data_IF_413218813784
#
_entry.id   IF_413218813784
#
_cell.length_a   1.000
_cell.length_b   1.000
_cell.length_c   1.000
_cell.angle_alpha   90.00
_cell.angle_beta   90.00
_cell.angle_gamma   90.00
#
_symmetry.space_group_name_H-M   'P 1'
#
loop_
_entity.id
_entity.type
_entity.pdbx_description
1 polymer ?
#
# COMPACT_ATOMS: atom_id res chain seq x y z
N UNK A 1 -11.58 21.25 7.09
CA UNK A 1 -10.62 20.37 6.78
C UNK A 1 -9.64 20.49 6.02
N UNK A 2 -8.47 19.96 6.60
CA UNK A 2 -7.24 20.12 6.00
C UNK A 2 -6.97 18.29 4.75
N UNK A 3 -6.58 18.53 3.90
CA UNK A 3 -6.40 17.67 3.04
C UNK A 3 -5.95 16.73 3.79
N UNK A 4 -4.95 16.77 5.02
CA UNK A 4 -4.60 15.30 5.73
C UNK A 4 -5.57 15.29 6.33
N UNK A 5 -6.27 16.26 7.20
CA UNK A 5 -7.91 15.76 8.26
C UNK A 5 -8.62 15.02 7.07
N UNK A 6 -8.96 15.12 5.97
CA UNK A 6 -9.73 14.64 5.42
C UNK A 6 -9.01 12.97 4.44
N UNK A 7 -8.08 12.74 4.09
CA UNK A 7 -7.51 11.75 3.85
C UNK A 7 -7.40 11.06 5.30
N UNK A 8 -7.39 10.82 6.57
CA UNK A 8 -7.25 10.66 7.65
C UNK A 8 -8.83 10.12 8.14
N UNK A 9 -9.93 10.59 7.93
CA UNK A 9 -11.14 10.93 8.16
C UNK A 9 -11.76 9.79 7.13
N UNK A 10 -11.37 9.66 5.89
CA UNK A 10 -11.90 8.88 5.22
C UNK A 10 -10.82 7.14 5.21
N UNK A 11 -9.54 7.38 5.90
CA UNK A 11 -9.22 6.04 6.12
C UNK A 11 -9.78 5.60 7.42
N UNK A 12 -10.03 6.90 8.25
CA UNK A 12 -11.12 5.69 10.10
C UNK A 12 -12.16 5.47 9.40
N UNK A 13 -12.91 6.18 8.78
CA UNK A 13 -14.15 5.74 7.98
C UNK A 13 -14.31 4.29 7.15
N UNK A 14 -12.83 3.71 6.48
CA UNK A 14 -12.80 2.82 5.30
C UNK A 14 -12.15 1.40 6.69
N UNK A 15 -11.69 2.15 7.89
CA UNK A 15 -11.33 1.07 8.81
C UNK A 15 -11.83 0.42 9.61
N UNK A 16 -12.69 1.50 9.85
CA UNK A 16 -13.98 1.16 11.23
C UNK A 16 -14.79 0.41 10.45
N UNK A 17 -15.40 0.70 9.03
CA UNK A 17 -16.01 -0.25 8.41
C UNK A 17 -15.56 -1.71 8.56
N UNK A 18 -14.16 -2.12 7.74
CA UNK A 18 -13.60 -3.03 7.62
C UNK A 18 -13.56 -3.80 9.16
N UNK A 19 -13.29 -3.34 9.97
CA UNK A 19 -13.36 -3.73 11.49
C UNK A 19 -14.73 -4.56 11.51
N UNK A 20 -15.93 -3.44 11.31
CA UNK A 20 -17.20 -4.48 11.49
C UNK A 20 -17.33 -5.07 10.90
N UNK A 21 -16.82 -5.25 9.27
CA UNK A 21 -17.22 -6.60 8.39
C UNK A 21 -16.36 -8.06 8.55
N UNK A 22 -14.85 -7.95 9.16
CA UNK A 22 -13.88 -8.80 10.33
C UNK A 22 -14.80 -9.49 11.62
N UNK A 23 -15.43 -8.77 11.91
CA UNK A 23 -16.40 -9.13 13.63
C UNK A 23 -17.05 -9.93 12.90
N UNK A 24 -18.40 -9.15 12.03
CA UNK A 24 -19.12 -9.97 12.10
C UNK A 24 -19.36 -10.75 11.13
N UNK A 25 -19.00 -10.80 10.23
CA UNK A 25 -18.58 -11.58 9.01
C UNK A 25 -17.81 -11.64 8.10
N UNK A 26 -16.32 -12.16 8.80
CA UNK A 26 -15.59 -12.03 7.88
C UNK A 26 -14.81 -12.12 6.14
N UNK A 27 -15.43 -13.70 5.81
CA UNK A 27 -15.77 -13.65 4.44
C UNK A 27 -16.42 -12.76 3.57
N UNK A 28 -17.31 -11.69 4.70
CA UNK A 28 -18.49 -10.78 3.12
C UNK A 28 -17.20 -9.68 2.74
N UNK A 29 -16.38 -9.27 3.18
CA UNK A 29 -15.72 -8.33 2.83
C UNK A 29 -14.54 -8.86 1.56
N UNK A 30 -14.06 -9.53 1.73
CA UNK A 30 -13.23 -10.75 0.95
C UNK A 30 -14.33 -11.10 -0.70
N UNK A 31 -15.26 -10.91 -0.05
CA UNK A 31 -17.04 -11.30 -1.53
C UNK A 31 -16.90 -10.35 -2.02
N UNK A 32 -16.91 -8.97 -1.91
CA UNK A 32 -17.08 -8.21 -2.14
C UNK A 32 -15.70 -7.52 -2.78
N UNK A 33 -15.16 -6.71 -1.71
CA UNK A 33 -13.59 -6.43 -2.26
C UNK A 33 -13.03 -7.12 -3.01
N UNK A 34 -12.09 -8.72 -2.64
CA UNK A 34 -11.99 -9.31 -3.25
C UNK A 34 -11.79 -9.78 -4.42
N UNK A 35 -13.32 -9.71 -5.26
CA UNK A 35 -13.42 -9.61 -6.56
C UNK A 35 -12.66 -8.34 -7.14
N UNK A 36 -12.66 -7.35 -6.64
CA UNK A 36 -11.99 -6.69 -7.42
C UNK A 36 -10.63 -6.88 -7.53
N UNK A 37 -9.83 -6.94 -6.50
CA UNK A 37 -8.76 -7.51 -6.08
C UNK A 37 -8.44 -8.56 -6.99
N UNK A 38 -8.90 -9.47 -7.67
CA UNK A 38 -8.32 -10.52 -8.26
C UNK A 38 -8.45 -10.38 -9.38
N UNK A 39 -9.03 -8.82 -10.32
CA UNK A 39 -8.55 -8.35 -11.66
C UNK A 39 -7.58 -7.57 -11.92
N UNK A 40 -6.57 -8.05 -12.18
CA UNK A 40 -4.99 -7.40 -12.06
C UNK A 40 -4.73 -6.26 -12.32
N UNK A 41 -5.58 -6.07 -14.31
CA UNK A 41 -5.40 -4.53 -14.26
C UNK A 41 -6.50 -3.75 -13.59
N UNK A 42 -7.64 -3.85 -13.26
CA UNK A 42 -8.32 -2.93 -12.30
C UNK A 42 -7.80 -2.69 -11.03
N UNK A 43 -7.42 -3.85 -10.17
CA UNK A 43 -6.12 -3.35 -9.11
C UNK A 43 -5.49 -2.92 -9.27
N UNK A 44 -4.86 -2.17 -10.60
CA UNK A 44 -3.28 -1.69 -10.71
C UNK A 44 -4.37 -0.41 -10.83
N UNK A 45 -5.26 -0.16 -12.06
CA UNK A 45 -5.90 1.28 -11.97
C UNK A 45 -6.27 2.32 -10.95
N UNK A 46 -6.94 1.19 -10.12
CA UNK A 46 -7.49 2.14 -8.72
C UNK A 46 -6.21 2.62 -7.75
N UNK A 47 -5.28 0.91 -7.85
CA UNK A 47 -3.96 1.24 -6.94
C UNK A 47 -3.20 2.79 -7.56
N UNK A 48 -3.37 2.54 -8.42
CA UNK A 48 -2.68 4.36 -9.17
C UNK A 48 -3.32 5.22 -9.36
N UNK A 49 -4.38 4.94 -9.58
CA UNK A 49 -5.19 6.49 -9.28
C UNK A 49 -5.26 7.05 -7.80
N UNK A 50 -5.67 5.97 -7.03
CA UNK A 50 -5.90 6.49 -5.61
C UNK A 50 -4.97 6.90 -5.16
N UNK A 51 -3.72 6.03 -5.45
CA UNK A 51 -2.25 6.35 -4.53
C UNK A 51 -1.55 7.93 -5.03
N UNK A 52 -2.02 7.69 -6.63
CA UNK A 52 -1.51 9.42 -6.95
C UNK A 52 -2.08 10.38 -6.52
N UNK A 53 -3.71 10.10 -6.12
CA UNK A 53 -4.63 11.08 -5.88
C UNK A 53 -4.20 11.69 -3.95
N UNK A 54 -3.94 10.36 -4.09
CA UNK A 54 -3.25 10.65 -1.91
C UNK A 54 -2.53 11.06 -1.59
N UNK A 55 -1.25 11.01 -2.84
CA UNK A 55 0.21 11.38 -2.92
C UNK A 55 -0.05 13.05 -2.95
N UNK A 56 -0.97 13.51 -3.84
CA UNK A 56 -0.62 14.68 -4.42
C UNK A 56 -1.55 15.68 -3.20
N UNK A 57 -2.63 14.98 -2.65
CA UNK A 57 -3.24 15.98 -1.44
C UNK A 57 -2.36 15.94 -0.48
N UNK A 58 -1.52 14.76 0.11
CA UNK A 58 -0.51 15.07 0.79
C UNK A 58 0.31 16.01 0.78
N UNK A 59 1.16 16.26 -0.48
CA UNK A 59 1.98 16.92 -0.68
C UNK A 59 1.92 18.60 -0.56
N UNK A 60 0.09 18.84 -0.61
CA UNK A 60 0.15 20.01 0.18
C UNK A 60 0.57 20.33 1.51
N UNK A 61 0.21 19.12 2.16
CA UNK A 61 0.85 19.81 3.54
C UNK A 61 2.24 19.07 4.11
N UNK A 62 2.57 18.11 3.42
CA UNK A 62 3.87 17.16 3.72
C UNK A 62 4.53 17.63 3.02
N UNK A 63 5.66 17.52 3.09
CA UNK A 63 7.13 17.23 2.22
C UNK A 63 7.44 15.59 1.85
N UNK A 64 8.01 15.13 0.80
CA UNK A 64 7.88 13.78 0.36
C UNK A 64 8.84 13.32 1.64
N UNK A 65 9.47 13.85 2.12
CA UNK A 65 10.42 13.35 3.40
C UNK A 65 9.63 12.85 4.30
N UNK A 66 8.59 13.57 4.74
CA UNK A 66 7.86 13.39 5.93
C UNK A 66 7.11 12.08 5.44
N UNK A 67 6.48 12.29 4.55
CA UNK A 67 5.32 10.95 4.23
C UNK A 67 6.57 9.62 3.90
N UNK A 68 7.43 10.04 3.87
CA UNK A 68 8.62 8.53 3.59
C UNK A 68 8.65 8.09 5.29
N UNK A 69 8.65 8.86 6.28
CA UNK A 69 8.81 8.94 7.45
C UNK A 69 7.99 8.06 8.81
N UNK A 70 6.94 8.53 7.76
CA UNK A 70 5.52 8.04 8.03
C UNK A 70 5.13 6.63 7.74
N UNK A 71 5.35 6.32 6.16
CA UNK A 71 6.01 4.97 5.46
C UNK A 71 6.82 4.13 6.85
N UNK A 72 8.19 4.67 7.01
CA UNK A 72 9.05 3.77 8.08
C UNK A 72 8.10 3.20 9.19
N UNK A 73 7.66 4.15 9.60
CA UNK A 73 6.78 3.95 10.94
C UNK A 73 5.78 2.74 10.71
N UNK A 74 5.04 2.90 9.85
CA UNK A 74 3.65 1.94 8.90
C UNK A 74 4.39 0.70 8.86
N UNK A 75 5.71 0.43 8.00
CA UNK A 75 6.35 -0.91 7.61
C UNK A 75 6.46 -2.04 8.70
N UNK A 76 6.90 -1.55 9.94
CA UNK A 76 6.81 -2.51 10.51
C UNK A 76 5.48 -3.14 11.13
N UNK A 77 4.64 -2.10 11.30
CA UNK A 77 3.09 -2.64 11.98
C UNK A 77 2.63 -3.81 10.91
N UNK A 78 3.19 -3.15 9.27
CA UNK A 78 2.96 -4.61 8.28
C UNK A 78 3.38 -6.17 8.58
N UNK A 79 5.19 -5.41 8.39
CA UNK A 79 5.15 -6.94 9.40
C UNK A 79 4.70 -7.27 10.56
N UNK A 80 4.58 -6.78 11.20
CA UNK A 80 3.73 -7.72 12.96
C UNK A 80 2.17 -8.08 11.94
N UNK A 81 1.47 -7.49 10.93
CA UNK A 81 0.23 -8.26 10.80
C UNK A 81 0.63 -9.39 9.89
N UNK A 82 1.90 -9.64 9.06
CA UNK A 82 2.19 -10.80 8.21
C UNK A 82 2.85 -11.49 9.01
N UNK A 83 3.21 -11.62 9.84
CA UNK A 83 4.15 -12.85 10.95
C UNK A 83 3.49 -14.24 11.13
N UNK A 84 2.12 -14.17 11.42
CA UNK A 84 1.80 -15.06 11.47
C UNK A 84 1.28 -15.96 10.44
N UNK A 85 1.66 -15.45 8.83
CA UNK A 85 1.57 -16.34 7.70
C UNK A 85 3.22 -16.30 7.21
N UNK A 86 4.31 -16.09 8.24
CA UNK A 86 6.04 -15.93 7.66
C UNK A 86 6.11 -17.36 7.42
N UNK A 87 5.61 -18.23 7.11
CA UNK A 87 6.10 -19.58 5.95
C UNK A 87 5.61 -19.31 4.95
N UNK A 88 4.21 -19.09 4.85
CA UNK A 88 3.86 -18.94 3.52
C UNK A 88 4.54 -17.88 2.64
N UNK A 89 4.55 -17.12 3.30
CA UNK A 89 5.40 -15.50 2.52
C UNK A 89 6.94 -16.09 1.96
N UNK A 90 7.52 -16.84 3.16
CA UNK A 90 9.00 -17.44 2.66
C UNK A 90 9.06 -18.17 1.59
N UNK A 91 8.11 -19.44 1.72
CA UNK A 91 7.79 -20.42 0.39
C UNK A 91 7.41 -19.40 -1.14
N UNK A 92 6.62 -18.60 -0.96
CA UNK A 92 5.97 -17.58 -1.52
C UNK A 92 6.76 -16.99 -2.31
N UNK A 93 7.69 -16.24 -1.93
CA UNK A 93 8.66 -15.76 -1.96
C UNK A 93 9.98 -16.40 -2.54
N UNK A 94 10.48 -17.60 -2.35
CA UNK A 94 11.53 -18.15 -2.71
C UNK A 94 10.75 -18.93 -3.95
N UNK A 95 9.33 -19.42 -4.29
CA UNK A 95 9.25 -20.11 -5.75
C UNK A 95 9.65 -18.72 -6.46
N UNK A 96 8.57 -17.76 -6.62
CA UNK A 96 8.69 -16.80 -7.58
C UNK A 96 10.19 -16.13 -7.34
N UNK A 97 10.89 -16.02 -6.66
CA UNK A 97 12.45 -15.93 -6.81
C UNK A 97 13.05 -16.75 -7.82
N UNK A 98 13.30 -18.38 -7.67
CA UNK A 98 13.44 -19.30 -8.71
C UNK A 98 13.32 -19.65 -9.96
N UNK A 99 11.78 -19.03 -10.09
CA UNK A 99 11.39 -18.91 -11.12
C UNK A 99 11.59 -17.55 -12.06
N UNK A 100 12.69 -16.24 -11.70
CA UNK A 100 12.92 -15.40 -11.89
C UNK A 100 11.78 -14.45 -12.38
N UNK A 101 10.89 -14.87 -11.82
CA UNK A 101 9.29 -13.82 -12.02
C UNK A 101 8.92 -12.78 -11.27
N UNK A 102 9.49 -12.76 -9.86
CA UNK A 102 9.47 -11.41 -9.28
C UNK A 102 9.61 -9.90 -9.84
N UNK A 103 10.83 -9.79 -10.67
CA UNK A 103 11.01 -8.44 -11.29
C UNK A 103 10.30 -8.40 -12.45
N UNK A 104 10.04 -9.31 -13.10
CA UNK A 104 9.29 -9.11 -14.51
C UNK A 104 7.83 -8.71 -14.10
N UNK A 105 7.05 -9.56 -12.94
CA UNK A 105 6.11 -8.83 -12.76
C UNK A 105 5.07 -8.27 -11.67
N UNK A 106 6.80 -7.23 -11.10
CA UNK A 106 6.35 -6.41 -10.11
C UNK A 106 7.34 -4.82 -11.33
N UNK A 107 7.65 -5.07 -12.21
CA UNK A 107 8.99 -4.27 -12.66
C UNK A 107 8.22 -2.57 -12.17
N UNK A 108 6.50 -2.77 -13.27
CA UNK A 108 6.38 -1.47 -12.92
C UNK A 108 5.97 -0.62 -11.37
N UNK A 109 5.73 -1.60 -10.44
CA UNK A 109 5.75 -0.94 -9.07
C UNK A 109 7.45 -0.54 -8.21
N UNK A 110 8.17 -1.66 -9.17
CA UNK A 110 9.49 -1.06 -8.78
C UNK A 110 9.89 0.06 -9.36
N UNK A 111 9.53 0.60 -10.78
CA UNK A 111 9.99 1.51 -11.32
C UNK A 111 9.45 2.81 -10.70
N UNK A 112 8.11 2.72 -10.12
CA UNK A 112 7.61 3.88 -9.23
C UNK A 112 8.35 4.08 -7.33
N UNK A 113 8.98 2.87 -7.62
CA UNK A 113 9.38 2.95 -5.88
C UNK A 113 10.84 3.60 -5.81
N UNK A 114 11.67 3.16 -7.44
CA UNK A 114 13.03 3.98 -7.56
C UNK A 114 12.49 5.20 -7.88
N UNK A 115 11.82 6.12 -8.49
CA UNK A 115 11.31 7.49 -8.34
C UNK A 115 11.41 8.06 -7.41
N UNK A 116 10.04 7.61 -6.67
CA UNK A 116 10.25 8.26 -4.77
C UNK A 116 11.04 8.31 -4.36
N UNK A 117 12.08 6.72 -4.38
CA UNK A 117 13.23 7.34 -3.44
C UNK A 117 14.43 8.00 -4.46
N UNK A 118 14.88 7.87 -5.53
CA UNK A 118 15.55 9.13 -6.21
C UNK A 118 14.74 10.98 -5.42
N UNK A 119 13.31 11.11 -5.35
CA UNK A 119 12.51 11.89 -4.76
C UNK A 119 12.82 12.83 -3.72
N UNK A 120 13.14 11.06 -2.23
CA UNK A 120 13.22 11.55 -1.12
C UNK A 120 14.78 11.66 -1.14
N UNK A 121 15.79 11.42 -1.80
CA UNK A 121 16.97 11.63 -1.58
C UNK A 121 17.46 12.91 -2.03
N UNK A 122 17.18 13.37 -3.24
CA UNK A 122 17.07 14.52 -3.80
C UNK A 122 16.36 16.13 -2.85
N UNK A 123 15.65 15.80 -2.21
CA UNK A 123 15.13 16.75 -1.40
C UNK A 123 15.69 16.30 0.31
N UNK A 124 16.43 15.26 0.58
CA UNK A 124 16.96 15.28 1.54
C UNK A 124 18.84 16.11 1.74
N UNK A 125 18.99 15.93 0.47
CA UNK A 125 20.60 16.64 0.39
C UNK A 125 20.49 18.16 -0.93
N UNK A 126 19.00 18.45 -1.43
CA UNK A 126 18.83 19.52 -1.42
C UNK A 126 18.83 21.27 -0.57
#
# INVERSE_FOLDING_TARGET
>A
MSAIETIALILVIVSAIKIVFLLVKPGAWFSTVGKLWMKPGVATVVALVLGGLVLKYLLIELTIVQIFAVMAFFAPLMWLTMSPYRKNLYDMATRELSSGGILKKNWFGVVIWILLVIWVLKELYA
#
